data_IF_824925599890
#
_entry.id   IF_824925599890
#
_cell.length_a   1.000
_cell.length_b   1.000
_cell.length_c   1.000
_cell.angle_alpha   90.00
_cell.angle_beta   90.00
_cell.angle_gamma   90.00
#
_symmetry.space_group_name_H-M   'P 1'
#
loop_
_entity.id
_entity.type
_entity.pdbx_description
1 polymer ?
#
# COMPACT_ATOMS: atom_id res chain seq x y z
N UNK A 1 9.86 8.34 14.39
CA UNK A 1 11.17 8.51 14.13
C UNK A 1 11.54 9.57 14.37
N UNK A 2 12.88 9.45 15.24
CA UNK A 2 13.60 10.98 15.46
C UNK A 2 14.64 11.32 14.12
N UNK A 3 14.46 13.16 14.21
CA UNK A 3 14.56 13.79 12.70
C UNK A 3 16.07 13.06 12.18
N UNK A 4 16.82 12.57 13.49
CA UNK A 4 17.76 12.23 13.45
C UNK A 4 18.36 10.66 12.03
N UNK A 5 17.22 9.89 12.64
CA UNK A 5 16.96 8.89 11.49
C UNK A 5 17.07 9.08 9.87
N UNK A 6 16.01 10.30 10.27
CA UNK A 6 15.31 10.73 8.65
C UNK A 6 16.70 11.20 7.57
N UNK A 7 17.29 12.04 8.56
CA UNK A 7 18.61 12.28 7.92
C UNK A 7 19.79 11.07 7.37
N UNK A 8 19.24 9.76 7.84
CA UNK A 8 20.50 8.79 7.56
C UNK A 8 19.84 8.24 6.56
N UNK A 9 18.57 7.63 6.41
CA UNK A 9 18.53 7.26 4.96
C UNK A 9 18.75 8.32 3.75
N UNK A 10 18.53 9.34 3.83
CA UNK A 10 18.93 10.28 2.53
C UNK A 10 20.39 10.16 2.10
N UNK A 11 20.70 10.37 3.25
CA UNK A 11 22.54 10.19 3.17
C UNK A 11 23.20 8.96 2.80
N UNK A 12 22.36 7.84 3.31
CA UNK A 12 22.58 6.63 2.55
C UNK A 12 22.64 6.76 1.68
N UNK A 13 21.92 6.99 0.92
CA UNK A 13 20.98 6.94 -1.05
C UNK A 13 21.96 7.76 -1.65
N UNK A 14 22.34 8.58 -1.00
CA UNK A 14 22.95 9.68 -1.58
C UNK A 14 24.63 9.23 -2.15
N UNK A 15 25.30 8.45 -0.79
CA UNK A 15 26.27 8.54 -0.42
C UNK A 15 26.77 6.87 -1.54
N UNK A 16 25.44 6.18 -1.48
CA UNK A 16 25.48 5.35 -2.58
C UNK A 16 25.66 5.26 -4.07
N UNK A 17 24.94 6.39 -4.50
CA UNK A 17 24.93 7.19 -5.67
C UNK A 17 26.39 7.61 -5.67
N UNK A 18 26.71 8.48 -5.08
CA UNK A 18 27.75 8.79 -5.21
C UNK A 18 29.47 7.96 -5.46
N UNK A 19 29.49 6.81 -4.77
CA UNK A 19 30.14 5.71 -4.65
C UNK A 19 30.05 4.46 -6.14
N UNK A 20 28.88 5.27 -7.05
CA UNK A 20 29.10 3.91 -7.59
C UNK A 20 29.00 4.97 -9.06
N UNK A 21 29.66 5.95 -9.37
CA UNK A 21 29.30 6.77 -10.34
C UNK A 21 28.63 7.26 -10.89
N UNK A 22 27.20 7.08 -10.51
CA UNK A 22 26.18 7.79 -10.85
C UNK A 22 25.22 6.20 -11.74
N UNK A 23 26.03 5.21 -12.23
CA UNK A 23 25.55 4.67 -12.84
C UNK A 23 24.82 3.27 -11.45
N UNK A 24 23.16 3.27 -11.55
CA UNK A 24 22.78 2.44 -11.08
C UNK A 24 21.90 1.46 -11.62
N UNK A 25 22.08 0.08 -11.26
CA UNK A 25 21.20 -0.80 -11.61
C UNK A 25 19.46 -0.38 -11.32
N UNK A 26 18.96 -1.36 -12.05
CA UNK A 26 17.35 -1.44 -12.34
C UNK A 26 16.97 -2.14 -10.42
N UNK A 27 17.94 -3.44 -9.73
CA UNK A 27 18.28 -4.23 -8.95
C UNK A 27 17.87 -3.38 -7.92
N UNK A 28 19.14 -2.27 -8.19
CA UNK A 28 19.06 -1.32 -6.93
C UNK A 28 18.62 -0.33 -6.75
N UNK A 29 17.51 0.65 -8.20
CA UNK A 29 17.14 1.24 -7.48
C UNK A 29 15.70 0.67 -7.14
N UNK A 30 15.32 -0.68 -7.13
CA UNK A 30 14.11 -1.36 -6.89
C UNK A 30 13.97 -1.70 -5.15
N UNK A 31 15.14 -2.52 -5.04
CA UNK A 31 15.67 -2.39 -3.59
C UNK A 31 15.42 -1.04 -2.50
N UNK A 32 15.99 0.08 -2.91
CA UNK A 32 15.62 1.38 -2.56
C UNK A 32 14.34 2.04 -2.60
N UNK A 33 13.81 1.48 -3.59
CA UNK A 33 12.01 2.00 -3.67
C UNK A 33 11.13 1.10 -2.86
N UNK A 34 11.94 -0.23 -2.47
CA UNK A 34 11.33 -1.17 -1.33
C UNK A 34 12.08 -0.31 0.06
N UNK A 35 12.90 -0.05 0.28
CA UNK A 35 13.54 0.29 1.71
C UNK A 35 12.91 1.53 2.20
N UNK A 36 13.16 2.87 0.92
CA UNK A 36 12.04 3.93 1.37
C UNK A 36 10.00 3.60 1.61
N UNK A 37 9.93 2.67 0.77
CA UNK A 37 8.41 2.34 1.08
C UNK A 37 8.18 1.65 2.79
N UNK A 38 9.13 0.72 3.21
CA UNK A 38 9.07 0.05 4.83
C UNK A 38 9.60 1.34 5.41
N UNK A 39 10.28 2.18 5.38
CA UNK A 39 10.51 3.30 6.08
C UNK A 39 9.80 4.21 6.51
N UNK A 40 8.40 4.14 5.35
CA UNK A 40 7.46 5.11 5.37
C UNK A 40 6.39 4.49 6.37
N UNK A 41 6.06 3.25 6.07
CA UNK A 41 5.33 1.86 6.40
C UNK A 41 5.76 1.94 7.87
N UNK A 42 7.06 1.79 8.17
CA UNK A 42 7.23 2.32 9.63
C UNK A 42 7.10 3.38 10.68
N UNK A 43 7.11 4.51 9.72
CA UNK A 43 6.68 6.30 10.20
C UNK A 43 5.38 5.84 10.57
N UNK A 44 4.52 5.48 9.99
CA UNK A 44 3.24 5.53 10.03
C UNK A 44 2.74 4.69 11.11
N UNK A 45 3.41 3.14 11.14
CA UNK A 45 2.93 2.67 12.29
C UNK A 45 3.49 3.24 13.79
N UNK A 46 4.35 4.14 14.09
CA UNK A 46 5.08 5.11 14.65
C UNK A 46 4.00 5.97 15.46
N UNK A 47 3.94 6.65 14.22
CA UNK A 47 2.57 7.70 14.45
C UNK A 47 1.41 7.24 14.94
N UNK A 48 0.60 6.13 14.45
CA UNK A 48 0.08 5.70 15.31
C UNK A 48 0.05 5.35 16.27
N UNK A 49 0.92 4.39 17.09
CA UNK A 49 1.18 4.64 17.89
C UNK A 49 1.40 5.27 19.08
N UNK A 50 1.59 6.37 18.22
CA UNK A 50 1.68 7.55 19.34
C UNK A 50 0.44 8.14 19.36
N UNK A 51 -0.18 8.72 18.40
CA UNK A 51 -1.47 8.86 18.45
C UNK A 51 -2.49 8.08 19.64
N UNK A 52 -2.39 6.89 19.76
CA UNK A 52 -3.05 5.92 20.64
C UNK A 52 -2.31 6.17 21.69
N UNK A 53 -1.28 6.58 21.73
CA UNK A 53 -0.63 7.07 23.64
C UNK A 53 -1.58 8.54 23.80
N UNK A 54 -1.72 9.41 22.92
CA UNK A 54 -2.04 10.30 23.08
C UNK A 54 -3.33 10.47 23.96
N UNK A 55 -4.32 9.70 22.94
CA UNK A 55 -5.62 9.26 23.11
C UNK A 55 -5.90 8.60 24.18
N UNK A 56 -5.12 7.76 25.22
CA UNK A 56 -4.71 7.10 26.24
C UNK A 56 -4.40 8.21 27.67
N UNK A 57 -3.60 8.71 26.84
CA UNK A 57 -3.58 9.82 27.95
C UNK A 57 -4.10 10.83 28.41
N UNK A 58 -5.20 11.26 27.39
CA UNK A 58 -6.22 12.10 27.84
C UNK A 58 -7.51 11.63 28.20
N UNK A 59 -7.51 10.17 27.91
CA UNK A 59 -8.58 9.08 28.38
C UNK A 59 -8.50 9.28 30.02
N UNK A 60 -7.42 8.74 30.43
CA UNK A 60 -6.46 8.83 31.64
C UNK A 60 -6.96 9.90 32.59
N UNK A 61 -6.42 11.54 32.10
CA UNK A 61 -6.92 12.79 32.21
C UNK A 61 -8.20 13.02 32.46
N UNK A 62 -9.17 12.55 31.60
CA UNK A 62 -11.05 12.65 31.86
C UNK A 62 -11.08 12.23 33.13
N UNK A 63 -10.47 10.65 33.03
CA UNK A 63 -11.01 9.87 34.61
C UNK A 63 -10.70 10.56 35.98
N UNK A 64 -9.45 11.56 35.68
CA UNK A 64 -9.20 12.46 37.27
C UNK A 64 -9.49 13.84 37.32
N UNK A 65 -10.82 14.54 36.69
CA UNK A 65 -11.58 15.56 36.43
C UNK A 65 -12.80 14.94 37.63
N UNK A 66 -12.86 15.66 39.11
CA UNK A 66 -13.81 14.99 40.01
C UNK A 66 -14.94 15.69 39.15
N UNK A 67 -15.87 14.36 39.67
CA UNK A 67 -17.48 14.85 39.41
C UNK A 67 -18.32 15.70 39.92
N UNK A 68 -17.36 17.11 40.76
CA UNK A 68 -18.00 17.39 41.02
C UNK A 68 -17.78 19.06 40.22
N UNK A 69 -17.56 19.60 38.93
CA UNK A 69 -16.97 20.63 37.87
C UNK A 69 -18.45 19.72 36.67
N UNK A 70 -18.83 18.72 36.82
CA UNK A 70 -19.84 18.21 35.86
C UNK A 70 -21.07 17.99 35.99
N UNK A 71 -21.39 18.69 37.14
CA UNK A 71 -23.25 18.33 37.51
C UNK A 71 -24.07 19.05 37.18
N UNK A 72 -23.56 19.70 35.62
CA UNK A 72 -24.38 20.52 34.44
C UNK A 72 -24.22 19.41 33.56
N UNK A 73 -25.49 19.01 33.38
CA UNK A 73 -25.25 17.35 31.84
C UNK A 73 -25.38 18.43 30.35
N UNK A 74 -25.68 19.47 30.46
CA UNK A 74 -25.36 20.45 29.42
C UNK A 74 -24.06 20.75 29.21
N UNK A 75 -22.94 21.21 29.95
CA UNK A 75 -21.61 21.77 30.04
C UNK A 75 -21.00 20.31 29.52
N UNK A 76 -20.89 19.24 30.32
CA UNK A 76 -20.56 17.96 29.86
C UNK A 76 -20.95 17.48 28.48
N UNK A 77 -22.20 17.39 27.45
CA UNK A 77 -22.48 17.16 26.58
C UNK A 77 -21.28 18.43 25.62
N UNK A 78 -21.35 19.31 26.05
CA UNK A 78 -20.86 20.53 25.19
C UNK A 78 -19.10 19.95 24.75
N UNK A 79 -18.26 20.04 26.41
CA UNK A 79 -17.05 19.67 26.31
C UNK A 79 -16.41 18.22 25.85
N UNK A 80 -17.86 17.18 25.39
CA UNK A 80 -17.41 15.71 25.39
C UNK A 80 -17.73 15.62 23.93
N UNK A 81 -18.36 16.68 23.21
CA UNK A 81 -18.53 16.83 21.72
C UNK A 81 -17.64 17.80 21.29
N UNK A 82 -17.00 18.85 21.62
CA UNK A 82 -16.20 19.48 21.57
C UNK A 82 -14.69 18.78 21.34
N UNK A 83 -14.27 17.57 22.32
CA UNK A 83 -13.55 16.61 22.39
C UNK A 83 -13.57 15.79 21.38
N UNK A 84 -14.40 15.49 21.19
CA UNK A 84 -14.43 14.22 19.87
C UNK A 84 -14.19 14.89 18.50
N UNK A 85 -14.56 15.76 18.45
CA UNK A 85 -14.59 16.83 17.45
C UNK A 85 -13.22 16.72 17.07
N UNK A 86 -12.48 17.47 17.90
CA UNK A 86 -10.74 17.98 17.55
C UNK A 86 -10.11 16.41 17.91
N UNK A 87 -10.63 15.18 18.42
CA UNK A 87 -9.46 14.03 17.95
C UNK A 87 -9.96 13.79 16.52
N UNK A 88 -11.06 13.37 16.31
CA UNK A 88 -11.56 12.59 15.11
C UNK A 88 -11.02 13.69 13.64
N UNK A 89 -11.26 14.83 14.03
CA UNK A 89 -10.60 15.52 12.96
C UNK A 89 -8.97 16.08 12.79
N UNK A 90 -8.39 15.75 13.84
CA UNK A 90 -6.91 15.22 13.82
C UNK A 90 -6.40 14.04 13.08
N UNK A 91 -7.28 12.64 13.32
CA UNK A 91 -7.06 11.56 12.85
C UNK A 91 -7.30 11.45 11.41
N UNK A 92 -8.42 12.15 11.20
CA UNK A 92 -8.91 12.07 9.88
C UNK A 92 -7.85 12.97 9.04
N UNK A 93 -7.55 14.28 9.60
CA UNK A 93 -6.18 14.83 8.10
C UNK A 93 -4.98 13.88 8.41
N UNK A 94 -4.45 13.05 9.33
CA UNK A 94 -3.30 12.64 9.33
C UNK A 94 -3.27 11.22 8.89
N UNK A 95 -4.69 10.47 8.72
CA UNK A 95 -4.64 9.07 7.82
C UNK A 95 -4.94 9.87 6.32
N UNK A 96 -5.48 11.17 5.99
CA UNK A 96 -6.06 11.69 4.73
C UNK A 96 -4.48 12.04 4.10
N UNK A 97 -3.49 12.35 4.97
CA UNK A 97 -1.85 13.43 4.38
C UNK A 97 -1.20 12.20 3.37
N UNK A 98 -1.50 11.12 4.38
CA UNK A 98 -0.54 9.84 4.00
C UNK A 98 -1.21 9.02 3.17
N UNK A 99 -2.12 8.92 2.41
CA UNK A 99 -2.59 8.72 1.46
C UNK A 99 -2.96 9.69 0.16
N UNK A 100 -2.77 10.88 0.51
CA UNK A 100 -2.75 11.63 -0.54
C UNK A 100 -1.08 11.70 -1.10
N UNK A 101 0.04 11.59 -0.19
CA UNK A 101 1.53 10.95 -0.33
C UNK A 101 1.45 10.30 -1.43
N UNK A 102 0.64 8.88 -1.10
CA UNK A 102 0.89 7.34 -1.70
C UNK A 102 0.09 7.80 -3.34
N UNK A 103 -1.51 8.45 -3.62
CA UNK A 103 -1.92 8.78 -4.23
C UNK A 103 -0.98 9.76 -5.60
N UNK A 104 -0.27 10.70 -4.81
CA UNK A 104 0.93 11.53 -5.48
C UNK A 104 2.12 10.81 -5.79
N UNK A 105 2.38 9.54 -5.48
CA UNK A 105 3.65 9.05 -5.87
C UNK A 105 3.35 8.22 -6.64
N UNK A 106 2.12 7.71 -7.01
CA UNK A 106 1.15 6.82 -8.18
C UNK A 106 0.87 7.73 -9.35
N UNK A 107 0.19 8.75 -8.94
CA UNK A 107 0.29 9.65 -9.80
C UNK A 107 1.60 9.90 -10.85
N UNK A 108 2.53 10.54 -9.99
CA UNK A 108 4.06 10.97 -10.79
C UNK A 108 4.78 9.40 -11.53
N UNK A 109 4.58 8.42 -10.75
CA UNK A 109 4.96 7.14 -11.31
C UNK A 109 4.48 7.19 -13.16
N UNK A 110 2.87 7.36 -12.62
CA UNK A 110 1.98 6.71 -13.67
C UNK A 110 2.31 7.80 -15.26
N UNK A 111 2.62 9.35 -14.87
CA UNK A 111 3.00 10.39 -15.63
C UNK A 111 4.32 10.10 -15.74
N UNK A 112 5.45 9.49 -15.64
CA UNK A 112 6.88 9.02 -15.73
C UNK A 112 6.85 7.87 -16.37
N UNK A 113 5.43 6.61 -16.55
CA UNK A 113 5.57 5.77 -17.35
C UNK A 113 4.96 6.15 -18.78
N UNK A 114 3.78 6.86 -18.70
CA UNK A 114 3.43 7.71 -19.78
C UNK A 114 3.96 8.30 -21.08
N UNK A 115 5.34 9.34 -20.31
CA UNK A 115 5.99 9.96 -20.78
C UNK A 115 7.60 9.29 -21.72
N UNK A 116 7.43 7.75 -21.08
CA UNK A 116 8.51 6.79 -21.64
C UNK A 116 7.83 5.96 -22.78
N UNK A 117 6.53 5.82 -22.42
CA UNK A 117 6.03 4.89 -23.74
C UNK A 117 6.39 5.04 -25.85
N UNK A 118 6.37 6.49 -25.90
CA UNK A 118 6.22 6.53 -27.57
C UNK A 118 7.51 5.81 -27.40
N UNK A 119 7.71 5.66 -28.82
CA UNK A 119 9.17 5.03 -29.70
C UNK A 119 9.98 6.04 -30.25
N UNK A 120 9.08 7.45 -30.54
CA UNK A 120 10.40 8.57 -30.39
C UNK A 120 11.06 9.01 -29.32
N UNK A 121 12.47 8.80 -29.37
CA UNK A 121 13.08 9.31 -28.29
C UNK A 121 13.11 10.59 -27.89
N UNK A 122 13.22 11.65 -29.02
CA UNK A 122 13.03 12.97 -28.81
C UNK A 122 11.80 13.61 -28.04
N UNK A 123 10.81 12.50 -28.27
CA UNK A 123 9.04 13.12 -27.63
C UNK A 123 9.12 12.60 -26.50
N UNK A 124 9.58 11.07 -25.86
CA UNK A 124 10.24 10.47 -24.48
C UNK A 124 10.86 12.38 -23.65
N UNK A 125 11.75 12.48 -24.25
CA UNK A 125 12.87 13.56 -23.37
C UNK A 125 11.67 14.89 -23.20
N UNK A 126 11.11 15.44 -24.09
CA UNK A 126 9.96 16.14 -23.59
C UNK A 126 8.61 16.63 -23.08
N UNK A 127 8.18 14.71 -23.52
CA UNK A 127 7.26 14.65 -22.41
C UNK A 127 7.52 14.38 -20.64
N UNK A 128 9.03 14.03 -20.66
CA UNK A 128 9.31 14.41 -19.26
C UNK A 128 9.69 15.40 -18.99
N UNK A 129 10.52 16.49 -19.55
CA UNK A 129 10.89 17.41 -19.46
C UNK A 129 9.61 18.21 -18.96
N UNK A 130 8.45 18.35 -19.84
CA UNK A 130 7.26 18.63 -19.92
C UNK A 130 6.59 18.72 -18.12
N UNK A 131 6.63 17.41 -18.04
CA UNK A 131 6.38 16.71 -16.82
C UNK A 131 6.86 18.01 -15.18
N UNK A 132 8.35 18.02 -15.37
CA UNK A 132 9.11 18.87 -14.43
C UNK A 132 8.48 19.54 -14.67
N UNK A 133 8.65 20.89 -15.45
CA UNK A 133 8.50 22.15 -15.87
C UNK A 133 7.16 22.47 -15.93
N UNK A 134 6.02 21.74 -15.77
CA UNK A 134 4.96 21.99 -15.26
C UNK A 134 4.73 21.51 -13.46
N UNK A 135 5.70 21.34 -12.69
CA UNK A 135 5.69 20.87 -11.40
C UNK A 135 4.37 19.74 -11.37
N UNK A 136 4.27 18.54 -11.99
CA UNK A 136 4.22 17.43 -12.19
C UNK A 136 4.42 16.81 -11.27
N UNK A 137 5.41 16.56 -11.91
CA UNK A 137 6.83 15.92 -10.53
C UNK A 137 7.08 16.24 -9.58
N UNK A 138 7.23 16.40 -8.40
CA UNK A 138 7.86 17.47 -7.25
C UNK A 138 8.04 16.83 -6.71
N UNK A 139 8.73 15.62 -6.57
CA UNK A 139 10.23 15.25 -5.62
C UNK A 139 11.25 15.39 -6.10
N UNK A 140 11.53 16.24 -5.44
CA UNK A 140 13.29 16.68 -5.87
C UNK A 140 14.21 15.79 -6.06
N UNK A 141 14.04 14.42 -5.69
CA UNK A 141 15.19 13.22 -6.03
C UNK A 141 14.70 12.23 -7.06
N UNK A 142 13.42 12.76 -7.31
CA UNK A 142 12.82 12.17 -8.59
C UNK A 142 13.34 12.99 -9.74
N UNK A 143 12.99 14.32 -9.82
CA UNK A 143 13.44 15.23 -10.78
C UNK A 143 15.04 15.47 -10.99
N UNK A 144 16.16 15.33 -9.95
CA UNK A 144 17.49 15.37 -10.26
C UNK A 144 18.10 14.06 -10.96
N UNK A 145 17.23 12.57 -10.35
CA UNK A 145 17.40 11.70 -11.87
C UNK A 145 16.82 11.75 -13.33
N UNK A 146 15.48 12.11 -12.92
CA UNK A 146 15.21 12.51 -14.58
C UNK A 146 15.89 13.41 -15.63
N UNK A 147 16.58 14.12 -14.68
CA UNK A 147 17.30 15.64 -15.67
C UNK A 147 18.50 15.01 -16.06
N UNK A 148 19.00 13.65 -14.95
CA UNK A 148 20.06 13.47 -15.66
C UNK A 148 19.62 12.41 -17.04
N UNK A 149 19.17 11.80 -16.95
CA UNK A 149 18.58 10.94 -18.07
C UNK A 149 17.93 11.49 -19.27
N UNK A 150 17.73 12.55 -18.98
CA UNK A 150 17.33 13.73 -20.28
C UNK A 150 18.36 14.27 -20.38
N UNK A 151 19.13 14.68 -20.04
CA UNK A 151 20.76 15.29 -20.29
C UNK A 151 21.66 14.06 -21.20
N UNK A 152 21.93 13.32 -20.51
CA UNK A 152 22.27 11.96 -20.80
C UNK A 152 21.56 11.49 -22.31
N UNK A 153 21.11 11.70 -22.42
CA UNK A 153 19.80 11.52 -23.90
C UNK A 153 19.48 9.98 -23.69
N UNK A 154 19.93 9.26 -22.79
CA UNK A 154 19.66 7.97 -22.79
C UNK A 154 18.20 7.28 -21.94
N UNK A 155 17.08 8.23 -22.42
CA UNK A 155 15.62 7.80 -21.66
C UNK A 155 15.00 6.47 -22.20
N UNK A 156 15.18 5.37 -21.29
CA UNK A 156 14.55 4.33 -21.77
C UNK A 156 12.82 4.16 -22.51
N UNK A 157 12.56 3.25 -23.41
CA UNK A 157 11.26 3.19 -23.72
C UNK A 157 11.26 2.00 -22.70
N UNK A 158 9.75 2.48 -22.17
CA UNK A 158 8.71 1.88 -21.27
C UNK A 158 8.34 0.68 -22.06
N UNK A 159 8.93 -0.09 -22.78
CA UNK A 159 8.47 -1.43 -22.77
C UNK A 159 7.44 -2.24 -21.90
N UNK A 160 6.16 -1.41 -22.07
CA UNK A 160 5.30 -2.38 -20.41
C UNK A 160 5.02 -3.41 -21.55
N UNK A 161 5.81 -4.46 -21.55
CA UNK A 161 5.35 -5.84 -21.45
C UNK A 161 4.30 -5.66 -20.85
N UNK A 162 2.67 -5.66 -20.83
CA UNK A 162 1.69 -5.69 -20.30
C UNK A 162 1.93 -6.68 -19.08
N UNK A 163 2.10 -6.34 -18.34
CA UNK A 163 2.27 -7.21 -17.30
C UNK A 163 1.07 -7.61 -16.68
N UNK A 164 0.83 -9.02 -16.99
CA UNK A 164 -0.29 -9.52 -16.64
C UNK A 164 -0.57 -8.88 -15.28
N UNK A 165 -1.49 -8.65 -14.92
CA UNK A 165 -2.45 -8.45 -13.77
C UNK A 165 -2.32 -9.33 -12.82
N UNK A 166 -1.98 -10.43 -13.32
CA UNK A 166 -2.23 -11.87 -12.73
C UNK A 166 -0.76 -12.50 -12.39
N UNK A 167 0.12 -11.82 -13.26
CA UNK A 167 1.73 -12.03 -12.56
C UNK A 167 2.20 -10.69 -11.75
N UNK A 168 1.84 -11.03 -10.35
CA UNK A 168 2.22 -10.65 -9.07
C UNK A 168 3.65 -10.82 -9.19
N UNK A 169 4.34 -10.45 -9.51
CA UNK A 169 6.33 -10.75 -9.14
C UNK A 169 6.49 -10.48 -7.33
N UNK A 170 6.27 -11.52 -6.86
CA UNK A 170 6.63 -11.75 -5.70
C UNK A 170 8.05 -11.86 -5.60
N UNK A 171 9.02 -12.08 -4.99
CA UNK A 171 10.44 -12.34 -4.98
C UNK A 171 10.47 -13.40 -5.70
N UNK A 172 11.58 -13.53 -6.50
CA UNK A 172 11.64 -14.40 -7.93
C UNK A 172 11.33 -15.80 -7.55
N UNK A 173 11.11 -16.62 -6.68
CA UNK A 173 10.80 -17.85 -6.34
C UNK A 173 9.09 -17.87 -5.80
N UNK A 174 8.49 -16.99 -5.74
CA UNK A 174 7.29 -16.80 -4.76
C UNK A 174 5.96 -16.45 -5.88
N UNK A 175 5.19 -17.56 -6.61
CA UNK A 175 4.27 -17.51 -7.70
C UNK A 175 2.78 -17.91 -6.69
N UNK A 176 1.99 -16.76 -6.50
CA UNK A 176 0.73 -17.48 -6.18
C UNK A 176 -0.12 -17.21 -7.24
N UNK A 177 -0.89 -18.32 -7.59
CA UNK A 177 -2.04 -18.53 -8.44
C UNK A 177 -2.78 -17.61 -8.15
N UNK A 178 -3.16 -16.33 -9.07
CA UNK A 178 -3.87 -15.18 -8.83
C UNK A 178 -4.82 -15.00 -10.23
N UNK A 179 -6.22 -14.63 -9.81
CA UNK A 179 -7.22 -14.79 -10.75
C UNK A 179 -7.92 -13.36 -10.35
N UNK A 180 -7.83 -12.10 -11.51
CA UNK A 180 -7.70 -10.64 -11.53
C UNK A 180 -8.96 -10.00 -12.90
N UNK A 181 -10.04 -11.38 -12.95
CA UNK A 181 -10.93 -11.03 -13.82
C UNK A 181 -11.82 -9.88 -13.67
N UNK A 182 -12.17 -9.58 -12.35
CA UNK A 182 -12.47 -8.11 -11.66
C UNK A 182 -11.67 -7.08 -12.32
N UNK A 183 -11.99 -5.95 -13.36
CA UNK A 183 -11.36 -5.10 -14.00
C UNK A 183 -11.97 -3.99 -12.91
N UNK A 184 -13.17 -3.46 -12.23
CA UNK A 184 -13.59 -2.45 -12.13
C UNK A 184 -12.54 -1.63 -11.03
N UNK A 185 -13.19 -0.62 -10.51
CA UNK A 185 -13.11 0.05 -8.75
C UNK A 185 -14.09 0.40 -7.84
N UNK A 186 -13.93 0.44 -6.96
CA UNK A 186 -12.96 -0.24 -5.67
C UNK A 186 -12.53 -1.59 -6.01
N UNK A 187 -11.94 -1.83 -5.59
CA UNK A 187 -11.87 -3.73 -5.43
C UNK A 187 -10.54 -4.39 -4.73
N UNK A 188 -10.65 -5.70 -4.44
CA UNK A 188 -9.68 -6.09 -3.37
C UNK A 188 -9.41 -7.50 -3.50
N UNK A 189 -8.25 -8.36 -3.28
CA UNK A 189 -8.31 -9.85 -2.88
C UNK A 189 -8.49 -10.30 -2.13
N UNK A 190 -8.95 -11.14 -1.77
CA UNK A 190 -9.83 -12.53 -1.16
C UNK A 190 -8.56 -13.91 -1.33
N UNK A 191 -7.75 -13.92 -0.35
CA UNK A 191 -7.11 -15.19 -0.45
C UNK A 191 -7.68 -16.76 0.13
N UNK A 192 -7.74 -18.05 -0.86
CA UNK A 192 -8.10 -19.60 -1.10
C UNK A 192 -6.83 -19.64 -0.39
N UNK A 193 -7.40 -20.14 1.18
CA UNK A 193 -6.61 -21.12 2.28
C UNK A 193 -7.13 -22.24 2.00
N UNK A 194 -6.64 -23.32 2.27
CA UNK A 194 -6.70 -24.88 2.63
C UNK A 194 -6.03 -25.35 3.47
N UNK A 195 -6.65 -26.91 4.13
CA UNK A 195 -5.53 -27.18 4.90
C UNK A 195 -4.79 -27.99 4.02
N UNK A 196 -4.24 -28.47 2.84
CA UNK A 196 -3.93 -29.03 1.72
C UNK A 196 -2.70 -28.42 1.37
N UNK A 197 -1.43 -29.26 2.05
CA UNK A 197 0.30 -28.62 1.27
C UNK A 197 0.03 -28.59 0.22
N UNK A 198 -0.15 -30.06 -0.32
CA UNK A 198 0.06 -29.77 -2.08
C UNK A 198 -0.24 -28.95 -2.82
N UNK A 199 0.52 -28.25 -3.75
CA UNK A 199 0.20 -27.35 -4.90
C UNK A 199 -0.17 -25.95 -3.95
N UNK A 200 -0.03 -25.45 -2.98
CA UNK A 200 -0.11 -24.53 -1.71
C UNK A 200 1.47 -23.93 -2.43
N UNK A 201 1.14 -22.59 -2.21
CA UNK A 201 2.03 -21.26 -2.85
C UNK A 201 2.60 -20.65 -0.97
N UNK A 202 2.01 -20.75 0.34
CA UNK A 202 2.79 -20.77 1.02
C UNK A 202 1.77 -21.71 2.17
N UNK A 203 2.84 -21.40 3.50
CA UNK A 203 2.35 -22.04 4.88
C UNK A 203 1.95 -20.53 5.65
N UNK A 204 1.14 -20.14 6.30
CA UNK A 204 0.68 -18.93 7.47
C UNK A 204 0.47 -19.33 8.75
N UNK A 205 1.43 -20.75 9.05
CA UNK A 205 1.32 -21.99 10.49
C UNK A 205 -0.28 -22.57 10.56
N UNK A 206 -0.28 -23.07 11.51
CA UNK A 206 -1.34 -23.89 12.17
C UNK A 206 -1.95 -25.15 11.01
N UNK A 207 -1.14 -25.44 10.37
CA UNK A 207 -1.59 -26.02 9.12
C UNK A 207 -2.82 -25.65 7.93
N UNK A 208 -2.21 -24.47 7.98
CA UNK A 208 -3.08 -23.28 6.73
C UNK A 208 -2.02 -23.11 5.97
N UNK A 209 -2.83 -22.97 4.55
CA UNK A 209 -2.01 -22.83 3.30
C UNK A 209 -2.70 -22.30 2.43
N UNK A 210 -2.09 -20.92 1.72
CA UNK A 210 -2.28 -20.09 0.56
C UNK A 210 -2.23 -20.61 -0.87
N UNK A 211 -4.07 -21.03 -1.22
CA UNK A 211 -3.57 -22.25 -2.26
C UNK A 211 -3.80 -20.51 -3.74
N UNK A 212 -4.28 -19.78 -3.28
CA UNK A 212 -4.20 -18.62 -4.42
C UNK A 212 -5.06 -17.20 -4.00
N UNK A 213 -5.46 -16.18 -4.92
CA UNK A 213 -6.34 -15.44 -4.58
C UNK A 213 -6.92 -14.77 -5.72
N UNK A 214 -8.03 -14.31 -5.52
CA UNK A 214 -8.86 -13.82 -6.47
C UNK A 214 -9.44 -12.28 -6.02
N UNK A 215 -9.27 -11.36 -7.19
CA UNK A 215 -10.07 -10.06 -7.31
C UNK A 215 -11.27 -10.38 -7.24
N UNK A 216 -12.11 -9.15 -6.60
CA UNK A 216 -13.65 -8.99 -6.43
C UNK A 216 -13.73 -7.65 -6.34
N UNK A 217 -15.13 -7.39 -6.78
CA UNK A 217 -15.63 -5.97 -6.12
C UNK A 217 -15.71 -5.60 -4.36
N UNK A 218 -15.14 -4.94 -4.31
CA UNK A 218 -14.71 -4.12 -2.47
C UNK A 218 -13.57 -3.28 -2.60
N UNK A 219 -13.49 -3.21 -0.87
CA UNK A 219 -11.98 -2.34 -0.78
C UNK A 219 -11.53 -3.06 0.27
N UNK A 220 -10.25 -2.10 0.76
CA UNK A 220 -9.60 -3.09 1.57
C UNK A 220 -9.90 -1.95 3.02
N UNK A 221 -9.85 -2.43 3.68
CA UNK A 221 -9.76 -1.94 5.22
C UNK A 221 -8.64 -2.52 6.23
N UNK A 222 -7.81 -1.52 6.28
CA UNK A 222 -6.50 -2.25 6.65
C UNK A 222 -5.70 -3.03 5.68
N UNK A 223 -5.50 -4.27 5.83
CA UNK A 223 -4.62 -5.57 5.31
C UNK A 223 -6.04 -6.47 4.76
N UNK A 224 -7.41 -6.03 5.27
CA UNK A 224 -8.61 -6.77 5.57
C UNK A 224 -9.40 -6.57 3.84
N UNK A 225 -9.01 -7.16 3.15
CA UNK A 225 -10.17 -6.95 2.12
C UNK A 225 -11.55 -7.18 2.53
N UNK A 226 -12.64 -6.04 2.25
CA UNK A 226 -13.85 -5.86 2.44
C UNK A 226 -14.81 -6.20 1.26
N UNK A 227 -15.05 -7.50 0.91
CA UNK A 227 -15.84 -7.56 -0.26
C UNK A 227 -17.19 -6.73 -0.80
N UNK A 228 -17.66 -6.41 -1.74
CA UNK A 228 -18.83 -5.64 -1.72
C UNK A 228 -20.07 -6.65 -1.38
N UNK A 229 -20.65 -6.31 0.06
CA UNK A 229 -22.12 -6.75 0.16
C UNK A 229 -21.80 -7.77 1.19
N UNK A 230 -20.42 -7.80 1.71
CA UNK A 230 -19.57 -9.05 2.45
C UNK A 230 -18.87 -7.91 3.79
N UNK A 231 -19.14 -6.88 4.04
CA UNK A 231 -18.61 -5.30 4.87
C UNK A 231 -18.73 -6.17 6.01
N UNK A 232 -17.55 -6.81 6.83
CA UNK A 232 -17.50 -6.75 8.15
C UNK A 232 -17.92 -8.42 8.69
N UNK A 233 -18.40 -8.80 7.57
CA UNK A 233 -19.22 -10.42 7.77
C UNK A 233 -17.69 -11.40 7.82
N UNK A 234 -17.86 -12.25 8.22
CA UNK A 234 -16.91 -13.30 8.69
C UNK A 234 -17.02 -14.13 7.12
N UNK A 235 -16.21 -13.53 6.26
CA UNK A 235 -16.23 -14.63 5.07
C UNK A 235 -15.68 -15.92 4.45
N UNK A 236 -15.08 -16.56 5.60
CA UNK A 236 -14.42 -17.64 5.70
C UNK A 236 -15.63 -19.24 6.16
N UNK A 237 -16.50 -18.74 5.89
CA UNK A 237 -17.52 -19.18 6.24
C UNK A 237 -18.57 -19.36 5.34
N UNK A 238 -18.43 -18.58 4.28
CA UNK A 238 -19.81 -18.21 3.29
C UNK A 238 -19.71 -19.04 2.32
N UNK A 239 -20.43 -20.39 2.08
CA UNK A 239 -20.28 -21.30 0.41
C UNK A 239 -20.06 -20.37 -0.58
N UNK A 240 -20.54 -19.08 -1.22
CA UNK A 240 -20.64 -18.43 -2.15
C UNK A 240 -18.90 -18.24 -2.40
N UNK A 241 -17.72 -18.06 -1.28
CA UNK A 241 -16.45 -17.83 -2.14
C UNK A 241 -15.82 -19.01 -2.15
N UNK A 242 -16.43 -20.22 -1.04
CA UNK A 242 -15.39 -21.82 -1.60
C UNK A 242 -16.16 -21.82 -2.78
N UNK A 243 -17.46 -21.89 -3.62
CA UNK A 243 -17.33 -22.18 -4.97
C UNK A 243 -17.03 -20.94 -5.79
N UNK A 244 -16.94 -19.85 -5.24
CA UNK A 244 -15.50 -18.77 -6.24
C UNK A 244 -14.44 -19.92 -6.29
N UNK A 245 -13.88 -19.89 -5.57
CA UNK A 245 -12.36 -20.93 -5.80
C UNK A 245 -12.59 -21.98 -6.47
N UNK A 246 -13.19 -22.74 -5.84
CA UNK A 246 -13.44 -23.99 -6.90
C UNK A 246 -13.65 -23.89 -8.09
N UNK A 247 -14.30 -22.70 -8.71
CA UNK A 247 -14.67 -22.62 -10.46
C UNK A 247 -13.26 -21.56 -10.72
N UNK A 248 -12.66 -20.42 -9.83
CA UNK A 248 -11.72 -19.50 -10.69
C UNK A 248 -10.49 -20.56 -10.35
N UNK A 249 -9.99 -21.48 -9.23
CA UNK A 249 -8.86 -21.96 -8.84
C UNK A 249 -9.12 -23.49 -9.37
N UNK A 250 -9.25 -24.38 -10.25
CA UNK A 250 -9.90 -25.47 -9.98
C UNK A 250 -8.38 -26.57 -10.23
N UNK A 251 -7.60 -26.02 -9.92
CA UNK A 251 -5.97 -26.95 -9.88
C UNK A 251 -5.69 -27.41 -8.47
N UNK A 252 -5.89 -25.73 -7.74
CA UNK A 252 -5.63 -26.29 -6.38
C UNK A 252 -6.61 -26.24 -4.92
N UNK A 253 -7.81 -25.69 -5.67
CA UNK A 253 -9.14 -25.68 -4.90
C UNK A 253 -10.64 -26.66 -5.22
N UNK A 254 -9.99 -27.74 -5.36
CA UNK A 254 -10.92 -28.95 -6.09
C UNK A 254 -11.98 -29.43 -4.40
N UNK A 255 -13.28 -29.16 -5.18
CA UNK A 255 -14.50 -29.69 -4.32
C UNK A 255 -14.73 -29.10 -3.04
N UNK A 256 -14.64 -27.62 -3.52
CA UNK A 256 -14.52 -26.79 -2.10
C UNK A 256 -13.69 -26.70 -1.36
N UNK A 257 -12.48 -27.30 -1.39
CA UNK A 257 -11.42 -27.69 -0.17
C UNK A 257 -10.78 -25.99 0.19
N UNK A 258 -10.87 -25.37 -0.38
CA UNK A 258 -11.22 -24.05 -0.17
C UNK A 258 -11.87 -22.94 0.82
N UNK A 259 -11.33 -22.03 1.72
CA UNK A 259 -11.94 -21.02 2.58
C UNK A 259 -11.72 -19.45 1.93
N UNK A 260 -12.75 -18.79 2.01
CA UNK A 260 -11.98 -16.82 2.35
C UNK A 260 -11.33 -16.89 3.28
N UNK A 261 -10.12 -16.20 2.89
CA UNK A 261 -9.88 -15.03 4.03
C UNK A 261 -9.34 -13.76 3.70
N UNK A 262 -9.58 -12.40 4.42
CA UNK A 262 -9.95 -11.27 4.13
C UNK A 262 -8.34 -10.78 4.03
N UNK A 263 -7.61 -11.24 5.07
CA UNK A 263 -6.35 -10.76 5.22
C UNK A 263 -5.05 -11.12 4.15
N UNK A 264 -5.12 -10.03 3.21
CA UNK A 264 -4.08 -10.55 2.17
C UNK A 264 -3.77 -9.44 1.70
N UNK A 265 -3.79 -8.09 2.37
CA UNK A 265 -2.17 -7.00 2.69
C UNK A 265 -0.96 -7.28 2.73
N UNK A 266 -0.87 -8.15 3.76
CA UNK A 266 0.88 -8.49 3.57
C UNK A 266 1.03 -9.30 2.38
N UNK A 267 0.18 -9.85 1.35
CA UNK A 267 0.73 -10.51 0.39
C UNK A 267 0.96 -9.46 -0.87
N UNK A 268 0.20 -8.89 -1.19
CA UNK A 268 0.28 -7.57 -1.94
C UNK A 268 0.76 -6.00 -1.61
N UNK A 269 1.48 -6.31 -0.61
CA UNK A 269 2.40 -5.16 0.00
C UNK A 269 1.36 -3.65 0.39
N UNK A 270 0.62 -4.02 0.72
CA UNK A 270 -0.34 -2.83 1.13
C UNK A 270 -0.15 -2.64 2.82
#
# INVERSE_FOLDING_TARGET
MNLENKQNIDEIINHFIVSNNGKIDDTVLNNLIEIKKLALEEQKNQNEQEIKREENLIKAKQNRFPNSILSNPTTTAVVAALAGFLTSSIVAFIQGSSNLQLEELKFQSELITNATKPDDKNKRIELLQFNIDAGLIKDPYIISKLDYIIKSGNVPQSSVTTIDPNQYILPNDFSIPTVNDFIGSPGCYIAAYSHQKEMSASSVGGDIYVMGQVRVPGHYEGRICQPKGYEGQNISRLDYFKELFDQKLPKVCINKSCWAGGDTGGFVGR
#
